data_IF_884571792541
#
_entry.id   IF_884571792541
#
_cell.length_a   1.000
_cell.length_b   1.000
_cell.length_c   1.000
_cell.angle_alpha   90.00
_cell.angle_beta   90.00
_cell.angle_gamma   90.00
#
_symmetry.space_group_name_H-M   'P 1'
#
loop_
_entity.id
_entity.type
_entity.pdbx_description
1 polymer ?
#
# COMPACT_ATOMS: atom_id res chain seq x y z
N UNK A 1 2.81 9.74 -8.28
CA UNK A 1 1.67 9.11 -8.31
C UNK A 1 2.07 8.42 -7.07
N UNK A 2 3.01 8.04 -6.87
CA UNK A 2 3.05 6.32 -5.69
C UNK A 2 3.12 7.19 -4.39
N UNK A 3 3.96 8.30 -4.30
CA UNK A 3 3.92 9.54 -2.39
C UNK A 3 2.42 9.56 -2.74
N UNK A 4 1.53 10.06 -3.95
CA UNK A 4 -0.20 10.86 -3.52
C UNK A 4 -0.49 9.45 -3.21
N UNK A 5 -0.49 8.42 -3.70
CA UNK A 5 -1.03 6.72 -3.35
C UNK A 5 -0.84 6.99 -1.83
N UNK A 6 0.44 6.67 -1.67
CA UNK A 6 0.90 6.90 0.06
C UNK A 6 0.02 7.68 1.09
N UNK A 7 -0.08 8.83 0.54
CA UNK A 7 -0.44 9.77 1.63
C UNK A 7 -1.97 9.55 1.31
N UNK A 8 -2.93 9.36 0.14
CA UNK A 8 -4.42 8.94 0.24
C UNK A 8 -4.75 7.87 1.26
N UNK A 9 -3.72 7.24 0.98
CA UNK A 9 -3.77 5.79 1.98
C UNK A 9 -4.02 6.08 3.54
N UNK A 10 -2.56 6.83 4.02
CA UNK A 10 -2.77 7.65 5.35
C UNK A 10 -3.75 8.08 5.75
N UNK A 11 -4.28 8.96 5.30
CA UNK A 11 -5.47 9.53 5.01
C UNK A 11 -6.62 9.52 5.60
N UNK A 12 -6.81 8.03 4.76
CA UNK A 12 -8.20 6.78 4.48
C UNK A 12 -7.77 5.91 6.25
N UNK A 13 -6.82 5.74 6.10
CA UNK A 13 -6.54 4.41 7.56
C UNK A 13 -6.66 5.76 8.94
N UNK A 14 -6.08 7.07 8.53
CA UNK A 14 -6.47 8.12 9.50
C UNK A 14 -8.10 8.49 10.04
N UNK A 15 -8.87 8.32 9.04
CA UNK A 15 -10.01 8.29 9.14
C UNK A 15 -10.92 7.19 9.97
N UNK A 16 -10.49 5.68 9.08
CA UNK A 16 -11.43 4.77 9.46
C UNK A 16 -10.41 4.48 11.40
N UNK A 17 -9.82 4.72 11.35
CA UNK A 17 -8.76 4.75 12.75
C UNK A 17 -9.72 5.51 13.83
N UNK A 18 -9.69 6.82 13.87
CA UNK A 18 -9.87 7.73 14.46
C UNK A 18 -11.77 7.68 14.83
N UNK A 19 -12.61 7.56 13.13
CA UNK A 19 -13.71 7.55 13.61
C UNK A 19 -14.58 6.23 13.15
N UNK A 20 -14.22 5.13 14.11
CA UNK A 20 -14.46 3.80 13.45
C UNK A 20 -16.15 3.64 13.70
N UNK A 21 -16.85 4.58 14.04
CA UNK A 21 -18.34 4.16 14.66
C UNK A 21 -19.60 5.62 13.90
N UNK A 22 -18.79 5.98 12.74
CA UNK A 22 -18.98 7.17 11.52
C UNK A 22 -19.30 6.47 10.60
N UNK A 23 -20.43 5.92 10.10
CA UNK A 23 -20.22 5.26 8.99
C UNK A 23 -20.38 6.57 7.50
N UNK A 24 -20.26 7.54 7.92
CA UNK A 24 -20.39 8.55 6.52
C UNK A 24 -18.61 8.63 6.77
N UNK A 25 -17.65 9.28 7.63
CA UNK A 25 -16.62 8.50 7.88
C UNK A 25 -15.73 7.68 6.88
N UNK A 26 -16.04 6.67 7.75
CA UNK A 26 -16.13 5.28 7.41
C UNK A 26 -16.29 4.95 5.89
N UNK A 27 -16.81 5.33 5.10
CA UNK A 27 -17.44 4.92 3.77
C UNK A 27 -16.84 5.96 2.72
N UNK A 28 -16.20 7.39 3.68
CA UNK A 28 -14.97 8.40 2.54
C UNK A 28 -13.83 7.71 2.79
N UNK A 29 -13.00 7.03 4.09
CA UNK A 29 -12.08 6.17 4.26
C UNK A 29 -12.32 5.26 3.71
N UNK A 30 -12.76 4.82 3.10
CA UNK A 30 -12.75 3.22 2.11
C UNK A 30 -12.87 4.03 0.78
N UNK A 31 -13.51 4.83 0.41
CA UNK A 31 -13.49 5.58 -1.16
C UNK A 31 -11.97 5.94 -1.39
N UNK A 32 -11.36 6.41 -0.46
CA UNK A 32 -10.14 7.32 -0.65
C UNK A 32 -8.91 5.98 -0.43
N UNK A 33 -9.35 5.05 0.35
CA UNK A 33 -8.68 3.46 0.40
C UNK A 33 -8.50 2.85 -1.30
N UNK A 34 -9.66 2.83 -1.78
CA UNK A 34 -10.09 2.61 -3.03
C UNK A 34 -8.66 3.38 -4.33
N UNK A 35 -9.16 4.62 -3.79
CA UNK A 35 -8.06 5.95 -4.74
C UNK A 35 -6.55 5.84 -4.62
N UNK A 36 -6.16 5.65 -3.38
CA UNK A 36 -5.06 5.31 -3.10
C UNK A 36 -3.95 4.01 -3.32
N UNK A 37 -4.95 3.03 -3.08
CA UNK A 37 -4.67 1.54 -3.69
C UNK A 37 -4.18 2.06 -5.29
N UNK A 38 -5.35 2.17 -5.90
CA UNK A 38 -5.57 2.58 -7.36
C UNK A 38 -4.19 3.37 -7.82
N UNK A 39 -3.98 4.43 -7.22
CA UNK A 39 -2.69 5.36 -7.89
C UNK A 39 -1.28 4.39 -7.10
N UNK A 40 -1.26 3.53 -6.44
CA UNK A 40 -0.06 3.10 -5.98
C UNK A 40 0.22 1.61 -7.36
N UNK A 41 -0.76 0.76 -7.26
CA UNK A 41 -0.81 -0.20 -8.18
C UNK A 41 -0.68 0.43 -9.71
N UNK A 42 -0.88 1.34 -10.53
CA UNK A 42 -1.05 1.87 -11.65
C UNK A 42 0.49 2.48 -11.58
N UNK A 43 1.61 2.89 -10.71
CA UNK A 43 2.70 4.34 -10.67
C UNK A 43 3.33 2.71 -10.27
N UNK A 44 3.13 1.26 -9.53
CA UNK A 44 4.21 0.21 -9.47
C UNK A 44 4.55 -0.52 -10.84
N UNK A 45 3.11 -0.89 -11.34
CA UNK A 45 3.26 -1.63 -12.59
C UNK A 45 4.00 -0.96 -13.67
N UNK A 46 3.80 0.51 -13.89
CA UNK A 46 4.60 1.42 -14.37
C UNK A 46 5.92 1.26 -14.43
N UNK A 47 6.06 1.74 -13.25
CA UNK A 47 7.99 1.81 -12.71
C UNK A 47 8.43 0.01 -13.22
N UNK A 48 7.79 -1.01 -12.89
CA UNK A 48 8.29 -2.06 -13.40
C UNK A 48 8.29 -2.51 -14.65
N UNK A 49 7.29 -1.76 -15.36
CA UNK A 49 7.26 -1.84 -16.74
C UNK A 49 8.26 -1.43 -17.16
N UNK A 50 9.09 0.08 -17.02
CA UNK A 50 10.03 1.05 -16.93
C UNK A 50 11.50 0.21 -16.88
N UNK A 51 11.52 -0.21 -15.67
CA UNK A 51 12.89 -1.39 -15.58
C UNK A 51 13.27 -2.38 -16.21
N UNK A 52 11.73 -3.08 -16.42
CA UNK A 52 12.35 -4.41 -17.14
C UNK A 52 12.20 -4.43 -18.79
N UNK A 53 13.34 -4.42 -19.27
CA UNK A 53 13.82 -4.06 -20.73
C UNK A 53 14.25 -5.23 -21.23
N UNK A 54 14.29 -5.97 -22.28
CA UNK A 54 14.38 -7.24 -23.30
C UNK A 54 13.32 -7.94 -22.91
N UNK A 55 13.91 -9.72 -23.61
CA UNK A 55 13.74 -10.77 -23.27
C UNK A 55 12.66 -11.51 -22.09
N UNK A 56 12.93 -10.68 -20.99
CA UNK A 56 12.68 -10.99 -19.53
C UNK A 56 11.62 -9.97 -18.96
N UNK A 57 10.72 -8.95 -19.71
CA UNK A 57 10.33 -8.03 -19.36
C UNK A 57 8.62 -8.96 -18.99
N UNK A 58 8.23 -10.24 -19.46
CA UNK A 58 6.89 -11.15 -19.63
C UNK A 58 7.20 -11.65 -18.17
N UNK A 59 8.63 -12.37 -17.99
CA UNK A 59 8.52 -12.85 -17.10
C UNK A 59 8.86 -11.90 -15.56
N UNK A 60 9.54 -10.46 -15.28
CA UNK A 60 9.56 -10.01 -14.59
C UNK A 60 8.02 -9.27 -14.09
N UNK A 61 6.92 -9.03 -14.99
CA UNK A 61 5.66 -8.56 -14.94
C UNK A 61 4.97 -9.91 -14.40
N UNK A 62 4.65 -11.16 -14.85
CA UNK A 62 4.36 -12.21 -14.18
C UNK A 62 4.72 -12.88 -12.78
N UNK A 63 6.01 -12.34 -12.34
CA UNK A 63 6.18 -12.31 -10.71
C UNK A 63 5.56 -11.40 -10.42
N UNK A 64 5.69 -10.26 -10.15
CA UNK A 64 4.70 -9.16 -9.83
C UNK A 64 3.51 -9.31 -9.70
N UNK A 65 2.95 -9.77 -10.69
CA UNK A 65 1.26 -10.13 -10.97
C UNK A 65 0.94 -11.34 -10.03
N UNK A 66 1.87 -12.30 -10.14
CA UNK A 66 1.49 -13.39 -9.02
C UNK A 66 1.26 -13.38 -7.61
N UNK A 67 2.76 -12.56 -7.33
CA UNK A 67 2.92 -11.93 -5.95
C UNK A 67 1.46 -11.19 -5.51
N UNK A 68 1.42 -10.30 -6.14
CA UNK A 68 0.28 -9.21 -6.08
C UNK A 68 -1.34 -10.22 -5.73
N UNK A 69 -1.10 -11.29 -6.65
CA UNK A 69 -2.35 -11.93 -6.31
C UNK A 69 -2.52 -12.89 -4.98
N UNK A 70 -1.21 -13.32 -4.86
CA UNK A 70 -0.86 -14.48 -3.68
C UNK A 70 -1.43 -13.24 -2.22
N UNK A 71 -1.00 -12.59 -2.45
CA UNK A 71 -1.26 -11.41 -1.15
C UNK A 71 -2.75 -11.16 -1.11
N UNK A 72 -3.48 -11.17 -2.34
CA UNK A 72 -4.43 -11.25 -2.20
C UNK A 72 -5.57 -12.07 -1.93
N UNK A 73 -5.27 -13.52 -2.05
CA UNK A 73 -5.54 -14.64 -1.57
C UNK A 73 -5.35 -14.88 -0.17
N UNK A 74 -4.14 -14.55 0.61
CA UNK A 74 -3.63 -14.51 1.61
C UNK A 74 -4.39 -13.80 2.67
N UNK A 75 -4.44 -12.41 2.28
CA UNK A 75 -4.97 -11.19 2.35
C UNK A 75 -6.89 -11.45 2.89
N UNK A 76 -7.02 -12.36 1.62
CA UNK A 76 -8.75 -12.73 1.77
C UNK A 76 -9.24 -13.76 2.64
N UNK A 77 -8.16 -14.99 2.79
CA UNK A 77 -8.22 -15.84 3.95
C UNK A 77 -7.96 -15.43 5.64
N UNK A 78 -7.31 -14.48 5.37
CA UNK A 78 -6.97 -13.84 7.23
C UNK A 78 -8.27 -12.53 7.06
N UNK A 79 -9.03 -12.48 6.20
CA UNK A 79 -9.72 -11.00 6.81
C UNK A 79 -10.48 -11.02 7.44
N UNK A 80 -11.24 -12.59 7.79
CA UNK A 80 -12.62 -13.00 8.72
C UNK A 80 -11.22 -12.99 10.21
N UNK A 81 -10.95 -13.48 10.47
CA UNK A 81 -10.20 -13.53 11.76
C UNK A 81 -8.95 -12.39 12.19
N UNK A 82 -8.73 -11.55 11.09
CA UNK A 82 -7.98 -10.68 11.65
C UNK A 82 -9.22 -9.66 11.90
N UNK A 83 -10.01 -9.16 11.22
CA UNK A 83 -11.02 -8.49 12.04
C UNK A 83 -11.86 -9.09 13.16
N UNK A 84 -12.15 -10.06 13.30
CA UNK A 84 -12.67 -11.23 14.95
C UNK A 84 -11.50 -10.68 16.10
N UNK A 85 -10.25 -10.80 15.56
CA UNK A 85 -9.20 -10.70 16.84
C UNK A 85 -9.04 -9.43 16.81
N UNK A 86 -8.67 -8.28 15.70
CA UNK A 86 -8.95 -7.04 16.11
C UNK A 86 -9.53 -6.19 16.35
N UNK A 87 -10.56 -6.19 15.49
CA UNK A 87 -11.59 -5.22 15.23
C UNK A 87 -11.50 -4.19 13.99
N UNK A 88 -12.12 -3.08 13.39
CA UNK A 88 -12.14 -2.40 12.59
C UNK A 88 -11.08 -1.09 12.99
N UNK A 89 -11.25 -0.65 14.17
CA UNK A 89 -10.34 0.07 14.76
C UNK A 89 -8.73 -0.36 15.04
N UNK A 90 -8.49 -1.50 15.61
CA UNK A 90 -7.55 -2.47 15.49
C UNK A 90 -6.60 -2.75 14.43
N UNK A 91 -7.47 -3.15 13.23
CA UNK A 91 -6.94 -3.63 11.49
C UNK A 91 -6.74 -1.97 11.19
N UNK A 92 -7.58 -1.08 11.45
CA UNK A 92 -6.86 0.49 10.35
C UNK A 92 -5.55 1.00 11.41
N UNK A 93 -5.50 0.49 12.46
CA UNK A 93 -3.88 0.83 13.33
C UNK A 93 -2.88 -0.13 12.98
N UNK A 94 -3.19 -1.79 12.46
CA UNK A 94 -2.17 -2.39 11.75
C UNK A 94 -1.94 -2.20 10.31
N UNK A 95 -2.77 -1.78 9.46
CA UNK A 95 -2.80 -0.90 8.37
C UNK A 95 -1.72 0.59 8.25
N UNK A 96 -2.20 0.94 8.63
CA UNK A 96 -1.09 2.28 9.57
C UNK A 96 0.01 1.87 9.47
N UNK A 97 0.57 1.47 10.43
CA UNK A 97 1.75 1.23 10.90
C UNK A 97 2.19 0.56 9.50
N UNK A 98 1.94 -0.63 9.09
CA UNK A 98 2.36 -0.99 7.48
C UNK A 98 2.53 0.05 6.27
N UNK A 99 1.84 0.97 6.26
CA UNK A 99 1.98 2.31 5.67
C UNK A 99 2.60 3.00 6.24
N UNK A 100 3.11 3.36 7.39
CA UNK A 100 4.40 3.74 8.38
C UNK A 100 5.61 3.61 7.70
N UNK A 101 5.68 2.04 8.01
CA UNK A 101 6.94 1.13 7.26
C UNK A 101 7.17 1.17 6.14
N UNK A 102 6.70 1.59 5.43
CA UNK A 102 6.83 1.42 3.61
C UNK A 102 7.08 2.62 3.09
N UNK A 103 6.68 3.52 3.95
CA UNK A 103 6.89 5.22 3.84
C UNK A 103 8.21 5.55 4.37
N UNK A 104 8.49 4.79 5.42
CA UNK A 104 9.60 5.30 6.13
C UNK A 104 10.89 4.31 5.42
N UNK A 105 10.91 3.19 4.42
CA UNK A 105 11.51 2.26 4.40
C UNK A 105 12.08 3.05 2.91
N UNK A 106 11.09 3.71 2.19
CA UNK A 106 11.73 4.65 0.92
C UNK A 106 12.23 5.92 1.33
N UNK A 107 11.94 6.67 2.11
CA UNK A 107 12.82 7.82 2.93
C UNK A 107 13.99 7.47 3.51
N UNK A 108 14.25 5.94 4.04
CA UNK A 108 15.47 5.59 4.25
C UNK A 108 16.46 5.52 2.70
N UNK A 109 15.57 4.62 1.92
CA UNK A 109 16.67 4.49 0.94
C UNK A 109 16.79 5.70 0.13
N UNK A 110 16.49 6.72 -0.08
CA UNK A 110 16.14 7.91 -0.45
C UNK A 110 17.10 8.81 0.10
N UNK A 111 16.82 8.74 1.50
CA UNK A 111 18.54 9.41 1.78
C UNK A 111 19.92 8.69 1.99
N UNK A 112 19.69 7.44 1.72
CA UNK A 112 21.00 6.82 2.04
C UNK A 112 21.41 7.14 0.18
N UNK A 113 20.45 7.34 -0.54
CA UNK A 113 21.17 7.42 -1.92
C UNK A 113 21.52 8.53 -2.37
N UNK A 114 21.33 9.79 -1.45
CA UNK A 114 21.89 10.97 -1.90
C UNK A 114 23.07 11.00 -0.83
N UNK A 115 23.27 10.43 -0.11
CA UNK A 115 24.66 10.66 0.66
C UNK A 115 25.88 9.94 -0.09
N UNK A 116 25.78 8.45 -0.89
CA UNK A 116 26.52 8.08 -1.86
C UNK A 116 26.78 8.87 -3.48
N UNK A 117 25.76 9.84 -3.22
CA UNK A 117 25.96 11.14 -4.81
C UNK A 117 26.99 12.55 -4.30
N UNK A 118 26.82 12.34 -2.97
CA UNK A 118 27.51 13.54 -2.59
C UNK A 118 29.19 13.23 -1.96
N UNK A 119 29.30 11.82 -1.86
CA UNK A 119 30.96 11.41 -1.93
C UNK A 119 31.36 11.36 -3.45
#
# INVERSE_FOLDING_TARGET
MLIVGQVVLAISLALTALFPMDHTIVTIGLILLGLGWSANTVAGSALIGELSQGPKRLTIQGRSDAAMSASGALAGVLAGPAVTALGYSGLSFAAFAFVASAVALVALIVTLRSRESAE
#
